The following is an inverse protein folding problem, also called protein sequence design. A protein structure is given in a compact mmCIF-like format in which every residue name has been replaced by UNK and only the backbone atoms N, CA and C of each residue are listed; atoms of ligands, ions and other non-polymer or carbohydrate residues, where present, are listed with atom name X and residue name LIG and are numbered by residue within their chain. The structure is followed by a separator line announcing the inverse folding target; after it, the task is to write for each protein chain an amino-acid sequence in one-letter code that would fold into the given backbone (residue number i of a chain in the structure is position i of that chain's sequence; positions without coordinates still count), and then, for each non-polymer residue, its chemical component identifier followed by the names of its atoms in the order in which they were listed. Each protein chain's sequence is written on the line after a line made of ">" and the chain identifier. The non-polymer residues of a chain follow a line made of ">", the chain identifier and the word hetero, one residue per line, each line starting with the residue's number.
data_IF_816401099740
#
_entry.id   IF_816401099740
#
_cell.length_a   1.000
_cell.length_b   1.000
_cell.length_c   1.000
_cell.angle_alpha   90.00
_cell.angle_beta   90.00
_cell.angle_gamma   90.00
#
_symmetry.space_group_name_H-M   'P 1'
#
loop_
_entity.id
_entity.type
_entity.pdbx_description
1 polymer ?
#
# COMPACT_ATOMS: atom_id res chain seq x y z
N UNK A 1 36.70 -0.17 66.15
CA UNK A 1 35.41 0.48 65.70
C UNK A 1 34.89 0.18 64.60
N UNK A 2 33.68 -0.66 64.26
CA UNK A 2 33.78 -0.75 62.83
C UNK A 2 31.85 -0.25 62.69
N UNK A 3 31.72 0.83 61.59
CA UNK A 3 30.71 0.85 61.42
C UNK A 3 29.91 0.25 60.13
N UNK A 4 28.62 -0.86 60.74
CA UNK A 4 28.22 -1.12 59.43
C UNK A 4 27.30 -0.27 58.51
N UNK A 5 27.42 -0.42 57.39
CA UNK A 5 26.35 0.25 56.66
C UNK A 5 25.79 -0.66 55.92
N UNK A 6 24.15 0.02 56.42
CA UNK A 6 22.90 -0.84 55.83
C UNK A 6 22.45 0.02 54.93
N UNK A 7 22.35 -0.51 53.72
CA UNK A 7 21.40 0.07 51.97
C UNK A 7 20.13 -0.57 52.01
N UNK A 8 18.99 -0.65 52.30
CA UNK A 8 18.16 -1.02 52.52
C UNK A 8 17.34 -0.63 51.07
N UNK A 9 17.21 -1.96 50.21
CA UNK A 9 16.69 -1.61 48.86
C UNK A 9 15.16 -2.12 49.22
N UNK A 10 14.29 -0.73 49.08
CA UNK A 10 12.92 -1.71 49.11
C UNK A 10 12.32 -1.62 47.69
N UNK A 11 11.95 -2.55 47.02
CA UNK A 11 10.80 -3.11 45.93
C UNK A 11 11.04 -4.77 46.26
N UNK A 12 9.54 -5.69 45.95
CA UNK A 12 9.48 -7.25 45.84
C UNK A 12 10.18 -7.94 46.71
N UNK A 13 10.30 -8.12 47.76
CA UNK A 13 9.80 -9.92 48.03
C UNK A 13 10.64 -10.86 47.59
N UNK A 14 12.03 -10.58 47.65
CA UNK A 14 13.68 -11.68 48.01
C UNK A 14 14.32 -11.34 48.75
N UNK A 15 14.31 -12.07 50.04
CA UNK A 15 15.63 -11.38 50.93
C UNK A 15 16.69 -12.34 50.22
N UNK A 16 17.97 -11.82 49.78
CA UNK A 16 18.96 -12.95 49.57
C UNK A 16 20.28 -12.44 50.36
N UNK A 17 20.23 -13.70 50.62
CA UNK A 17 21.73 -13.36 52.40
C UNK A 17 22.81 -13.16 51.60
N UNK A 18 23.27 -12.50 51.59
CA UNK A 18 24.82 -12.13 51.20
C UNK A 18 25.53 -12.91 52.55
N UNK A 19 26.38 -13.64 51.87
CA UNK A 19 27.82 -14.48 53.14
C UNK A 19 28.83 -13.40 52.83
N UNK A 20 29.58 -12.74 53.12
CA UNK A 20 30.85 -12.25 53.17
C UNK A 20 31.85 -13.00 53.42
N UNK A 21 32.53 -12.81 52.08
CA UNK A 21 33.78 -13.16 51.73
C UNK A 21 34.97 -12.65 52.21
N UNK A 22 35.52 -12.56 52.94
CA UNK A 22 36.66 -12.18 53.64
C UNK A 22 37.78 -12.38 52.43
N UNK A 23 38.33 -11.56 52.59
CA UNK A 23 39.55 -11.13 51.18
C UNK A 23 41.06 -11.50 51.91
N UNK A 24 41.64 -12.86 51.34
CA UNK A 24 43.09 -12.96 50.99
C UNK A 24 43.61 -12.79 50.36
N UNK A 25 44.83 -12.00 50.35
CA UNK A 25 45.69 -11.71 49.48
C UNK A 25 46.71 -13.10 49.31
N UNK A 26 46.63 -13.56 47.95
CA UNK A 26 47.70 -14.33 47.78
C UNK A 26 47.88 -14.35 46.25
N UNK A 27 49.37 -13.09 45.73
CA UNK A 27 49.92 -13.33 44.58
C UNK A 27 49.36 -13.22 43.27
N UNK A 28 49.75 -11.13 43.19
CA UNK A 28 49.76 -10.60 41.82
C UNK A 28 48.88 -11.43 40.48
N UNK A 29 47.72 -11.72 40.42
CA UNK A 29 46.76 -11.50 39.29
C UNK A 29 45.47 -10.59 39.48
N UNK A 30 44.78 -9.70 39.19
CA UNK A 30 43.86 -9.12 39.31
C UNK A 30 42.56 -10.26 38.34
N UNK A 31 42.05 -10.82 39.00
CA UNK A 31 40.65 -11.75 38.04
C UNK A 31 39.58 -10.56 37.89
N UNK A 32 39.79 -10.67 36.93
CA UNK A 32 38.51 -9.48 36.54
C UNK A 32 37.19 -9.89 37.38
N UNK A 33 36.36 -9.29 38.19
CA UNK A 33 35.19 -8.95 38.74
C UNK A 33 33.85 -9.00 37.31
N UNK A 34 34.15 -8.99 36.05
CA UNK A 34 33.30 -8.96 35.18
C UNK A 34 32.69 -10.19 34.85
N UNK A 35 33.29 -11.18 35.27
CA UNK A 35 32.44 -12.56 35.00
C UNK A 35 31.48 -13.03 35.63
N UNK A 36 31.26 -12.54 37.01
CA UNK A 36 29.78 -12.71 37.54
C UNK A 36 28.37 -12.20 37.05
N UNK A 37 29.18 -11.14 36.67
CA UNK A 37 27.69 -10.29 35.63
C UNK A 37 27.37 -10.61 34.69
N UNK A 38 27.85 -10.83 33.83
CA UNK A 38 27.57 -11.80 32.15
C UNK A 38 26.92 -13.06 32.80
N UNK A 39 27.37 -13.54 33.69
CA UNK A 39 26.53 -14.77 33.90
C UNK A 39 24.78 -14.93 34.59
N UNK A 40 24.92 -14.27 35.24
CA UNK A 40 23.48 -13.52 36.32
C UNK A 40 23.02 -12.68 35.01
N UNK A 41 22.93 -12.10 34.21
CA UNK A 41 22.27 -11.40 33.05
C UNK A 41 21.87 -12.44 32.24
N UNK A 42 22.49 -13.42 31.81
CA UNK A 42 22.65 -14.76 30.62
C UNK A 42 21.13 -15.54 31.37
N UNK A 43 21.35 -16.05 32.66
CA UNK A 43 20.88 -16.76 33.45
C UNK A 43 19.00 -15.96 33.27
N UNK A 44 19.07 -14.99 33.81
CA UNK A 44 17.90 -14.56 33.44
C UNK A 44 17.16 -14.50 32.22
N UNK A 45 17.67 -14.16 31.51
CA UNK A 45 17.33 -14.47 30.07
C UNK A 45 16.70 -15.40 29.39
N UNK A 46 17.30 -16.58 29.70
CA UNK A 46 17.28 -17.91 30.00
C UNK A 46 16.01 -18.22 30.78
N UNK A 47 15.63 -18.21 32.16
CA UNK A 47 14.77 -18.44 32.85
C UNK A 47 13.61 -17.57 32.09
N UNK A 48 13.74 -16.37 31.25
CA UNK A 48 12.68 -16.00 30.79
C UNK A 48 11.86 -16.55 29.57
N UNK A 49 13.15 -16.74 28.75
CA UNK A 49 12.63 -18.07 27.95
C UNK A 49 12.40 -19.12 28.11
N UNK A 50 12.61 -19.99 29.60
CA UNK A 50 11.79 -20.97 29.89
C UNK A 50 10.28 -20.98 29.88
N UNK A 51 10.40 -19.73 31.07
CA UNK A 51 8.71 -19.58 31.11
C UNK A 51 8.01 -19.30 30.29
N UNK A 52 8.56 -18.09 29.09
CA UNK A 52 7.63 -17.48 28.11
C UNK A 52 7.00 -19.74 27.38
N UNK A 53 8.52 -20.16 26.93
CA UNK A 53 8.12 -21.55 26.36
C UNK A 53 7.02 -21.99 27.24
N UNK A 54 7.01 -22.28 28.36
CA UNK A 54 6.08 -22.97 29.01
C UNK A 54 5.29 -22.22 29.20
N UNK A 55 4.87 -21.06 29.02
CA UNK A 55 3.23 -20.61 28.89
C UNK A 55 2.62 -20.73 27.53
N UNK A 56 4.01 -21.10 26.32
CA UNK A 56 3.24 -21.55 24.66
C UNK A 56 2.96 -22.75 24.92
N UNK A 57 3.08 -23.67 25.89
CA UNK A 57 2.64 -25.07 25.98
C UNK A 57 1.42 -25.46 26.40
N UNK A 58 1.22 -24.61 27.90
CA UNK A 58 -0.15 -24.79 27.93
C UNK A 58 -1.41 -24.01 27.37
N UNK A 59 -1.29 -23.02 26.20
CA UNK A 59 -2.02 -22.40 25.30
C UNK A 59 -2.46 -23.62 24.21
N UNK A 60 -1.37 -24.30 23.77
CA UNK A 60 -1.35 -25.61 22.68
C UNK A 60 -2.59 -26.42 23.18
N UNK A 61 -2.01 -26.55 24.28
CA UNK A 61 -3.28 -28.04 24.86
C UNK A 61 -5.14 -26.94 25.21
N UNK A 62 -5.28 -26.46 25.41
CA UNK A 62 -6.50 -26.10 25.18
C UNK A 62 -7.35 -26.00 23.98
N UNK A 63 -6.47 -25.36 23.32
CA UNK A 63 -6.73 -25.56 21.27
C UNK A 63 -7.45 -26.57 21.24
N UNK A 64 -6.16 -28.02 21.20
CA UNK A 64 -6.35 -28.95 20.87
C UNK A 64 -8.00 -29.84 21.38
N UNK A 65 -8.14 -29.42 22.72
CA UNK A 65 -9.47 -29.87 23.45
C UNK A 65 -10.91 -29.69 22.46
N UNK A 66 -10.69 -27.92 22.78
CA UNK A 66 -11.69 -27.20 21.76
C UNK A 66 -12.18 -28.18 20.45
N UNK A 67 -10.92 -28.46 19.30
CA UNK A 67 -10.94 -28.93 18.34
C UNK A 67 -11.63 -30.49 18.47
N UNK A 68 -11.37 -31.34 19.91
CA UNK A 68 -11.88 -32.96 20.09
C UNK A 68 -13.67 -32.42 20.51
N UNK A 69 -13.96 -31.44 20.68
CA UNK A 69 -15.03 -31.34 21.21
C UNK A 69 -16.19 -31.18 19.99
N UNK A 70 -16.99 -32.30 20.34
CA UNK A 70 -18.22 -32.65 19.26
C UNK A 70 -19.30 -31.27 19.85
N UNK A 71 -19.45 -30.67 20.72
CA UNK A 71 -20.72 -29.52 21.10
C UNK A 71 -20.05 -28.60 20.47
N UNK A 72 -21.27 -28.21 19.91
CA UNK A 72 -21.50 -26.82 18.62
C UNK A 72 -20.71 -25.91 19.37
N UNK A 73 -21.73 -25.71 20.49
CA UNK A 73 -21.94 -24.75 21.55
C UNK A 73 -20.38 -23.96 21.89
N UNK A 74 -19.75 -25.06 22.92
CA UNK A 74 -18.54 -25.00 23.31
C UNK A 74 -17.70 -24.49 22.18
N UNK A 75 -17.20 -25.02 21.11
CA UNK A 75 -16.45 -24.72 19.68
C UNK A 75 -16.74 -23.33 19.58
N UNK A 76 -17.79 -22.80 19.20
CA UNK A 76 -18.82 -21.41 18.95
C UNK A 76 -18.04 -20.20 19.80
N UNK A 77 -18.28 -20.45 21.22
CA UNK A 77 -18.11 -19.89 22.26
C UNK A 77 -16.41 -19.53 22.29
N UNK A 78 -15.56 -20.73 21.98
CA UNK A 78 -14.20 -20.46 22.12
C UNK A 78 -13.70 -20.16 20.78
N UNK A 79 -14.18 -20.49 19.81
CA UNK A 79 -13.59 -19.45 18.58
C UNK A 79 -14.11 -17.85 18.83
N UNK A 80 -14.84 -17.53 19.34
CA UNK A 80 -15.05 -16.26 19.96
C UNK A 80 -14.38 -15.61 20.39
N UNK A 81 -13.88 -16.47 21.46
CA UNK A 81 -12.93 -15.79 22.73
C UNK A 81 -11.35 -15.86 21.66
N UNK A 82 -10.87 -16.44 21.52
CA UNK A 82 -9.69 -16.90 20.46
C UNK A 82 -9.88 -15.42 19.42
N UNK A 83 -11.01 -14.90 18.93
CA UNK A 83 -10.99 -13.97 18.00
C UNK A 83 -10.59 -12.76 18.97
N UNK A 84 -11.51 -12.57 20.23
CA UNK A 84 -11.38 -11.28 21.03
C UNK A 84 -9.76 -11.52 21.01
N UNK A 85 -9.10 -12.12 21.68
CA UNK A 85 -7.96 -12.26 22.10
C UNK A 85 -7.17 -12.20 21.35
N UNK A 86 -7.38 -11.74 19.92
CA UNK A 86 -6.45 -11.99 18.63
C UNK A 86 -5.77 -13.24 18.35
N UNK A 87 -6.28 -14.06 18.83
CA UNK A 87 -5.33 -15.00 18.02
C UNK A 87 -6.51 -15.54 16.47
N UNK A 88 -6.34 -14.79 16.07
CA UNK A 88 -7.31 -14.96 14.48
C UNK A 88 -7.16 -16.16 13.51
N UNK A 89 -5.71 -16.62 13.37
CA UNK A 89 -5.47 -17.95 12.98
C UNK A 89 -6.37 -19.20 13.74
N UNK A 90 -6.49 -19.24 15.30
CA UNK A 90 -6.95 -20.39 15.22
C UNK A 90 -8.40 -20.13 15.65
N UNK A 91 -9.57 -18.70 15.31
CA UNK A 91 -10.05 -18.21 15.03
C UNK A 91 -11.05 -18.83 14.07
N UNK A 92 -9.96 -18.43 12.88
CA UNK A 92 -10.59 -18.61 11.66
C UNK A 92 -10.48 -19.98 11.31
N UNK A 93 -9.83 -20.98 11.99
CA UNK A 93 -10.07 -22.50 11.77
C UNK A 93 -11.12 -23.02 12.23
N UNK A 94 -11.81 -22.39 13.58
CA UNK A 94 -12.68 -22.69 14.26
C UNK A 94 -14.16 -22.69 13.86
N UNK A 95 -14.39 -21.86 13.16
CA UNK A 95 -15.31 -20.94 12.25
C UNK A 95 -15.37 -21.90 10.93
N UNK A 96 -14.68 -21.62 10.32
CA UNK A 96 -14.66 -22.64 8.88
C UNK A 96 -14.93 -24.06 9.19
N UNK A 97 -14.97 -24.89 10.54
CA UNK A 97 -15.59 -26.13 10.31
C UNK A 97 -16.63 -26.05 11.06
N UNK A 98 -17.28 -24.68 12.06
CA UNK A 98 -18.64 -24.45 12.92
C UNK A 98 -19.86 -24.33 11.50
N UNK A 99 -19.13 -23.44 10.51
CA UNK A 99 -19.94 -23.27 9.13
C UNK A 99 -20.78 -24.01 8.48
N UNK A 100 -19.28 -25.09 8.36
CA UNK A 100 -19.85 -26.88 7.38
C UNK A 100 -20.70 -27.35 8.56
N UNK A 101 -21.00 -27.49 9.78
CA UNK A 101 -21.99 -28.03 10.09
C UNK A 101 -23.51 -27.28 10.88
N UNK A 102 -23.45 -25.74 10.36
CA UNK A 102 -24.23 -25.33 11.42
C UNK A 102 -25.29 -24.60 10.47
N UNK A 103 -25.39 -25.05 8.88
CA UNK A 103 -26.27 -24.79 7.84
C UNK A 103 -28.02 -24.35 8.68
N UNK A 104 -28.41 -22.66 8.30
CA UNK A 104 -29.46 -22.85 8.63
C UNK A 104 -29.49 -22.05 10.34
N UNK A 105 -28.75 -21.96 10.65
CA UNK A 105 -29.10 -21.45 12.21
C UNK A 105 -28.44 -19.92 12.43
N UNK A 106 -29.40 -19.15 13.31
CA UNK A 106 -28.83 -17.72 13.25
C UNK A 106 -27.06 -17.60 13.89
N UNK A 107 -26.51 -18.38 14.78
CA UNK A 107 -25.60 -19.02 14.63
C UNK A 107 -24.47 -18.79 13.21
N UNK A 108 -24.94 -19.49 12.06
CA UNK A 108 -24.11 -19.58 10.88
C UNK A 108 -23.76 -18.36 10.12
N UNK A 109 -24.66 -17.35 10.31
CA UNK A 109 -24.96 -15.94 9.76
C UNK A 109 -23.29 -15.39 10.76
N UNK A 110 -23.29 -15.32 12.08
CA UNK A 110 -22.49 -14.42 12.89
C UNK A 110 -21.22 -15.43 12.67
N UNK A 111 -21.41 -16.52 12.43
CA UNK A 111 -19.98 -17.45 12.48
C UNK A 111 -19.40 -16.94 11.14
N UNK A 112 -19.67 -17.05 9.97
CA UNK A 112 -18.99 -16.71 8.96
C UNK A 112 -18.62 -15.46 8.47
N UNK A 113 -19.37 -14.67 9.09
CA UNK A 113 -19.04 -12.81 9.26
C UNK A 113 -17.90 -13.07 10.05
N UNK A 114 -18.12 -13.42 11.16
CA UNK A 114 -16.41 -13.64 12.08
C UNK A 114 -15.32 -14.39 11.64
N UNK A 115 -15.64 -15.39 10.51
CA UNK A 115 -14.56 -16.02 9.96
C UNK A 115 -14.34 -14.99 8.93
N UNK A 116 -15.01 -14.30 7.75
CA UNK A 116 -14.18 -13.25 7.51
C UNK A 116 -13.32 -12.68 8.20
N UNK A 117 -13.86 -11.67 9.40
CA UNK A 117 -13.44 -11.00 10.29
C UNK A 117 -11.64 -11.64 10.72
N UNK A 118 -11.86 -12.49 11.40
CA UNK A 118 -10.76 -13.33 11.74
C UNK A 118 -9.74 -13.35 10.46
N UNK A 119 -10.41 -13.84 9.40
CA UNK A 119 -9.11 -13.98 8.28
C UNK A 119 -8.40 -12.46 7.63
N UNK A 120 -9.34 -11.65 7.88
CA UNK A 120 -9.10 -10.14 7.37
C UNK A 120 -7.90 -9.59 8.40
N UNK A 121 -7.99 -10.13 9.62
CA UNK A 121 -7.06 -9.76 10.92
C UNK A 121 -5.85 -10.76 10.88
N UNK A 122 -6.08 -11.84 10.53
CA UNK A 122 -5.10 -12.57 10.23
C UNK A 122 -4.05 -12.35 8.87
N UNK A 123 -4.70 -11.28 8.03
CA UNK A 123 -3.93 -10.61 6.65
C UNK A 123 -3.86 -11.61 5.60
N UNK A 124 -4.92 -12.88 5.77
CA UNK A 124 -5.63 -13.98 4.93
C UNK A 124 -6.63 -13.01 4.22
N UNK A 125 -6.22 -12.06 3.17
CA UNK A 125 -7.11 -11.01 2.45
C UNK A 125 -7.80 -11.93 1.41
N UNK A 126 -7.67 -12.73 1.04
CA UNK A 126 -8.21 -12.98 -0.66
C UNK A 126 -8.96 -14.43 0.18
N UNK A 127 -8.79 -14.94 1.16
CA UNK A 127 -9.68 -15.63 1.63
C UNK A 127 -10.77 -15.21 3.07
N UNK A 128 -10.58 -13.90 3.24
CA UNK A 128 -11.66 -12.93 3.64
C UNK A 128 -12.66 -11.96 3.12
N UNK A 129 -11.67 -11.67 1.65
CA UNK A 129 -12.93 -11.37 0.78
C UNK A 129 -13.87 -12.15 0.45
N UNK A 130 -13.30 -13.73 0.37
CA UNK A 130 -14.09 -14.62 -0.24
C UNK A 130 -15.24 -15.04 0.80
N UNK A 131 -14.50 -15.38 2.04
CA UNK A 131 -15.88 -15.25 3.22
C UNK A 131 -17.04 -14.25 3.36
N UNK A 132 -16.57 -13.24 3.14
CA UNK A 132 -17.25 -11.71 3.46
C UNK A 132 -17.96 -11.92 1.48
N UNK A 133 -17.70 -12.12 0.76
CA UNK A 133 -18.31 -12.24 -0.62
C UNK A 133 -19.91 -13.51 -0.27
N UNK A 134 -19.13 -14.34 -0.03
CA UNK A 134 -20.23 -15.58 0.61
C UNK A 134 -21.25 -15.27 1.71
N UNK A 135 -20.98 -14.33 2.65
CA UNK A 135 -21.67 -13.56 3.61
C UNK A 135 -23.22 -12.92 3.04
N UNK A 136 -23.11 -12.06 2.31
CA UNK A 136 -23.98 -11.20 1.85
C UNK A 136 -24.69 -12.06 0.17
N UNK A 137 -23.74 -12.72 -0.63
CA UNK A 137 -24.90 -13.92 -0.87
C UNK A 137 -25.63 -14.40 -0.64
N UNK A 138 -25.36 -15.11 0.52
CA UNK A 138 -26.52 -16.23 1.33
C UNK A 138 -27.00 -15.27 2.75
N UNK A 139 -26.78 -14.36 2.60
CA UNK A 139 -27.35 -13.49 3.77
C UNK A 139 -27.95 -11.87 3.62
N UNK A 140 -28.54 -11.85 2.62
CA UNK A 140 -28.55 -10.65 1.65
C UNK A 140 -29.66 -9.35 2.68
N UNK A 141 -30.13 -10.38 3.58
CA UNK A 141 -30.61 -9.07 4.81
C UNK A 141 -29.80 -9.53 5.93
N UNK A 142 -29.27 -9.82 5.77
CA UNK A 142 -28.34 -10.04 7.22
C UNK A 142 -27.87 -8.71 7.93
N UNK A 143 -27.79 -8.43 9.21
CA UNK A 143 -27.53 -7.52 9.94
C UNK A 143 -26.05 -6.86 9.63
N UNK A 144 -24.98 -7.96 9.18
CA UNK A 144 -23.13 -7.31 8.65
C UNK A 144 -23.86 -7.41 7.12
N UNK A 145 -24.90 -7.80 6.24
CA UNK A 145 -24.94 -7.51 4.78
C UNK A 145 -23.97 -6.72 4.33
N UNK A 146 -24.25 -5.41 4.69
CA UNK A 146 -23.55 -4.39 4.24
C UNK A 146 -21.90 -3.88 4.40
N UNK A 147 -21.88 -3.94 5.68
CA UNK A 147 -20.66 -4.40 6.45
C UNK A 147 -19.74 -5.24 5.46
N UNK A 148 -20.38 -6.76 5.29
CA UNK A 148 -19.85 -7.62 4.56
C UNK A 148 -19.29 -7.34 3.22
N UNK A 149 -19.83 -7.02 2.07
CA UNK A 149 -19.65 -5.86 0.80
C UNK A 149 -18.37 -5.27 1.07
N UNK A 150 -18.87 -4.18 2.30
CA UNK A 150 -17.53 -3.42 2.38
C UNK A 150 -16.51 -3.82 2.82
N UNK A 151 -16.51 -4.70 3.61
CA UNK A 151 -15.07 -5.84 4.00
C UNK A 151 -14.53 -6.81 3.04
N UNK A 152 -15.65 -6.95 2.12
CA UNK A 152 -15.07 -7.85 1.10
C UNK A 152 -14.08 -6.71 -0.25
N UNK A 153 -14.34 -5.66 -0.47
CA UNK A 153 -14.01 -4.64 -1.26
C UNK A 153 -12.58 -4.22 -0.26
N UNK A 154 -12.86 -3.87 1.11
CA UNK A 154 -11.44 -3.41 1.69
C UNK A 154 -10.10 -4.64 1.61
N UNK A 155 -10.83 -5.74 1.72
CA UNK A 155 -9.43 -6.80 1.72
C UNK A 155 -9.32 -7.33 0.43
N UNK A 156 -9.87 -6.70 -0.89
CA UNK A 156 -9.47 -6.73 -1.76
C UNK A 156 -8.12 -5.65 -2.02
N UNK A 157 -8.58 -4.69 -1.54
CA UNK A 157 -7.98 -3.19 -1.70
C UNK A 157 -6.61 -3.93 -0.51
N UNK A 158 -6.48 -4.28 0.77
CA UNK A 158 -4.95 -4.86 1.03
C UNK A 158 -4.70 -5.49 0.50
N UNK A 159 -5.03 -6.25 -0.64
CA UNK A 159 -4.51 -7.19 -1.41
C UNK A 159 -3.83 -6.61 -2.56
N UNK A 160 -4.39 -5.11 -3.12
CA UNK A 160 -3.48 -4.64 -4.01
C UNK A 160 -1.65 -4.83 -3.89
N UNK A 161 -1.24 -5.14 -5.07
CA UNK A 161 -0.03 -5.25 -5.10
C UNK A 161 0.75 -3.31 -5.28
N UNK A 162 1.96 -3.26 -5.31
CA UNK A 162 2.48 -2.55 -5.83
C UNK A 162 2.47 -1.97 -7.51
N UNK A 163 2.59 -0.47 -7.59
CA UNK A 163 1.97 -0.20 -8.76
C UNK A 163 2.41 -0.74 -10.58
N UNK A 164 3.46 -1.55 -9.88
CA UNK A 164 4.73 -1.59 -11.11
C UNK A 164 4.34 -3.12 -11.52
N UNK A 165 3.58 -4.43 -10.62
CA UNK A 165 2.92 -5.44 -10.39
C UNK A 165 1.60 -5.50 -11.03
N UNK A 166 1.14 -6.50 -11.02
CA UNK A 166 -0.24 -6.75 -12.47
C UNK A 166 -1.34 -6.64 -11.12
N UNK A 167 -1.94 -5.92 -11.78
CA UNK A 167 -2.99 -4.77 -11.17
C UNK A 167 -4.22 -5.31 -10.98
N UNK A 168 -4.65 -6.77 -11.73
CA UNK A 168 -5.66 -7.35 -11.61
C UNK A 168 -6.39 -7.21 -10.14
N UNK A 169 -6.27 -7.47 -9.40
CA UNK A 169 -6.86 -7.79 -8.03
C UNK A 169 -6.92 -5.83 -7.63
N UNK A 170 -6.37 -4.84 -8.11
CA UNK A 170 -6.83 -3.66 -7.80
C UNK A 170 -7.88 -3.10 -9.22
N UNK A 171 -8.23 -3.76 -10.22
CA UNK A 171 -9.25 -3.91 -10.84
C UNK A 171 -10.28 -4.42 -10.31
N UNK A 172 -10.30 -5.26 -9.78
CA UNK A 172 -11.69 -6.12 -8.55
C UNK A 172 -11.96 -5.48 -7.76
N UNK A 173 -10.73 -5.26 -6.75
CA UNK A 173 -11.19 -4.08 -5.79
C UNK A 173 -12.33 -2.82 -6.25
N UNK A 174 -11.80 -2.28 -7.35
CA UNK A 174 -12.10 -1.07 -7.93
C UNK A 174 -13.85 -1.37 -8.27
N UNK A 175 -13.98 -2.65 -8.61
CA UNK A 175 -15.37 -3.32 -8.97
C UNK A 175 -16.16 -3.19 -7.90
N UNK A 176 -15.56 -4.19 -6.95
CA UNK A 176 -16.67 -4.55 -5.55
C UNK A 176 -17.43 -3.17 -4.60
N UNK A 177 -16.16 -2.43 -4.77
CA UNK A 177 -16.39 -0.85 -4.19
C UNK A 177 -17.29 0.02 -5.09
N UNK A 178 -17.20 -0.07 -6.50
CA UNK A 178 -18.23 0.27 -7.78
C UNK A 178 -19.88 -0.18 -7.13
N UNK A 179 -19.66 -1.53 -7.30
CA UNK A 179 -20.89 -1.81 -6.91
C UNK A 179 -21.71 -1.50 -5.51
N UNK A 180 -20.86 -1.50 -4.53
CA UNK A 180 -21.29 -1.26 -3.03
C UNK A 180 -21.78 0.18 -3.13
N UNK A 181 -21.48 1.33 -4.00
CA UNK A 181 -21.68 2.90 -4.14
C UNK A 181 -22.67 2.92 -4.83
N UNK A 182 -22.87 2.38 -5.87
CA UNK A 182 -24.19 2.30 -6.34
C UNK A 182 -25.60 1.55 -6.21
N UNK A 183 -25.06 0.51 -5.29
CA UNK A 183 -26.28 -0.05 -4.25
C UNK A 183 -27.00 0.58 -3.18
N UNK A 184 -25.88 1.28 -3.01
CA UNK A 184 -26.22 1.85 -1.09
C UNK A 184 -25.43 3.13 -1.46
N UNK A 185 -26.32 4.21 -2.05
CA UNK A 185 -25.36 5.47 -2.19
C UNK A 185 -25.04 6.43 -0.99
N UNK A 186 -26.25 6.52 -0.25
CA UNK A 186 -26.77 7.01 1.04
C UNK A 186 -26.28 6.69 2.25
N UNK A 187 -25.23 5.55 2.02
CA UNK A 187 -24.47 4.81 3.26
C UNK A 187 -23.08 5.67 3.37
N UNK A 188 -22.90 5.07 5.00
CA UNK A 188 -21.29 5.46 4.95
C UNK A 188 -20.64 4.61 4.04
N UNK A 189 -20.78 3.60 3.87
CA UNK A 189 -19.80 2.58 3.52
C UNK A 189 -19.35 2.86 1.73
N UNK A 190 -20.45 3.66 1.46
CA UNK A 190 -20.15 4.11 -0.03
C UNK A 190 -19.27 5.50 -0.18
N UNK A 191 -19.33 6.13 1.10
CA UNK A 191 -18.61 7.55 0.75
C UNK A 191 -17.26 6.94 1.10
N UNK A 192 -16.75 5.95 1.99
CA UNK A 192 -15.71 5.33 2.25
C UNK A 192 -14.95 4.13 0.82
N UNK A 193 -16.12 3.85 0.37
CA UNK A 193 -15.68 3.05 -1.04
C UNK A 193 -15.28 4.06 -1.92
N UNK A 194 -16.18 5.18 -1.95
CA UNK A 194 -15.43 5.97 -3.29
C UNK A 194 -14.17 6.60 -2.68
N UNK A 195 -13.73 6.68 -1.82
CA UNK A 195 -12.37 7.09 -1.51
C UNK A 195 -11.39 6.02 -1.62
N UNK A 196 -12.03 4.91 -1.45
CA UNK A 196 -10.56 3.32 -2.08
C UNK A 196 -10.62 4.06 -3.49
N UNK A 197 -11.40 3.64 -3.98
CA UNK A 197 -11.63 3.69 -5.49
C UNK A 197 -10.59 5.12 -6.07
N UNK A 198 -10.88 6.18 -5.53
CA UNK A 198 -9.43 7.22 -6.07
C UNK A 198 -8.31 6.84 -5.61
N UNK A 199 -8.09 6.26 -4.52
CA UNK A 199 -6.48 5.84 -3.55
C UNK A 199 -6.41 4.55 -4.85
N UNK A 200 -6.66 3.86 -5.15
CA UNK A 200 -6.87 2.75 -6.09
C UNK A 200 -6.85 3.26 -7.84
N UNK A 201 -7.60 4.39 -8.14
CA UNK A 201 -7.27 4.81 -9.33
C UNK A 201 -5.85 5.75 -9.76
N UNK A 202 -5.27 6.06 -8.18
CA UNK A 202 -4.20 6.82 -8.28
C UNK A 202 -2.74 5.86 -8.34
N UNK A 203 -2.64 4.53 -8.10
CA UNK A 203 -2.41 3.44 -8.07
C UNK A 203 -1.90 2.84 -9.27
N UNK A 204 -3.17 2.66 -10.35
CA UNK A 204 -3.13 2.91 -11.46
C UNK A 204 -2.57 3.60 -12.60
N UNK A 205 -2.51 5.11 -12.26
CA UNK A 205 -2.25 6.32 -12.79
C UNK A 205 -0.43 5.82 -12.12
N UNK A 206 -0.13 5.50 -10.91
CA UNK A 206 1.21 5.40 -11.08
C UNK A 206 1.73 4.30 -11.78
N UNK A 207 1.32 3.17 -12.37
CA UNK A 207 1.52 2.60 -12.98
C UNK A 207 1.78 3.11 -14.70
N UNK A 208 1.23 3.56 -14.88
CA UNK A 208 1.02 4.24 -16.35
C UNK A 208 2.09 5.10 -16.67
N UNK A 209 2.25 6.00 -15.48
CA UNK A 209 3.45 6.88 -15.36
C UNK A 209 4.48 6.45 -15.56
N UNK A 210 4.97 5.19 -14.65
CA UNK A 210 5.92 4.72 -14.29
C UNK A 210 6.22 4.07 -16.21
N UNK A 211 5.34 3.09 -16.73
CA UNK A 211 5.00 2.47 -17.60
C UNK A 211 5.84 4.00 -18.81
N UNK A 212 5.27 5.00 -19.18
CA UNK A 212 5.40 5.70 -20.13
C UNK A 212 7.03 6.95 -19.79
N UNK A 213 7.31 6.80 -18.29
CA UNK A 213 8.87 7.11 -17.92
C UNK A 213 9.94 5.90 -18.33
N UNK A 214 9.56 4.85 -18.22
CA UNK A 214 10.41 4.03 -18.76
C UNK A 214 10.62 3.85 -19.97
N UNK A 215 9.73 3.83 -21.14
CA UNK A 215 9.44 4.29 -22.43
C UNK A 215 10.30 5.34 -22.53
N UNK A 216 10.51 7.01 -22.01
CA UNK A 216 10.98 8.04 -22.24
C UNK A 216 12.29 7.83 -22.05
N UNK A 217 12.95 7.17 -21.07
CA UNK A 217 14.19 6.92 -20.17
C UNK A 217 14.61 5.59 -21.51
N UNK A 218 14.37 4.93 -21.89
CA UNK A 218 15.36 3.74 -22.84
C UNK A 218 14.98 4.73 -23.91
N UNK A 219 14.51 5.66 -24.63
CA UNK A 219 15.10 6.24 -25.52
C UNK A 219 15.22 5.82 -26.74
N UNK A 220 16.58 5.80 -27.44
CA UNK A 220 16.75 5.14 -28.46
C UNK A 220 17.57 3.49 -27.91
N UNK A 221 17.30 3.47 -27.39
CA UNK A 221 17.39 1.37 -27.36
C UNK A 221 16.75 0.76 -28.20
N UNK A 222 18.06 0.21 -28.81
CA UNK A 222 17.17 -0.76 -30.06
C UNK A 222 15.92 -2.02 -29.70
N UNK A 223 16.36 -2.61 -28.66
CA UNK A 223 16.22 -3.89 -28.78
C UNK A 223 14.29 -3.67 -28.32
N UNK A 224 13.99 -2.63 -28.30
CA UNK A 224 12.39 -2.71 -27.65
C UNK A 224 11.38 -2.31 -29.45
N UNK A 225 12.64 -1.88 -30.01
CA UNK A 225 12.23 -1.29 -31.39
C UNK A 225 12.35 -2.18 -33.08
N UNK A 226 11.52 -3.52 -32.85
CA UNK A 226 12.11 -4.52 -34.10
C UNK A 226 10.68 -4.22 -35.37
N UNK A 227 9.95 -3.68 -34.92
CA UNK A 227 9.05 -3.41 -36.06
C UNK A 227 8.60 -1.94 -36.67
N UNK A 228 10.07 -1.16 -36.40
CA UNK A 228 10.27 0.39 -36.78
C UNK A 228 10.02 1.46 -35.18
N UNK A 229 9.45 1.05 -34.69
CA UNK A 229 8.58 1.37 -33.46
C UNK A 229 9.54 2.60 -32.64
N UNK A 230 9.76 3.27 -32.11
CA UNK A 230 10.42 4.18 -31.03
C UNK A 230 9.88 4.19 -29.85
N UNK A 231 10.74 4.10 -29.16
CA UNK A 231 10.33 3.89 -27.58
C UNK A 231 9.66 5.35 -26.92
N UNK A 232 10.21 6.66 -27.56
CA UNK A 232 9.52 7.92 -27.33
C UNK A 232 8.47 8.29 -28.25
N UNK A 233 8.21 7.58 -29.10
CA UNK A 233 6.11 7.14 -29.62
C UNK A 233 5.37 6.33 -28.85
N UNK A 234 6.24 5.36 -28.48
CA UNK A 234 5.38 4.63 -27.05
C UNK A 234 4.94 5.27 -25.76
N UNK A 235 6.44 6.55 -25.31
CA UNK A 235 6.04 7.03 -23.99
C UNK A 235 4.49 8.23 -24.48
N UNK A 236 4.83 8.81 -25.64
CA UNK A 236 3.73 10.01 -26.12
C UNK A 236 2.50 8.87 -26.13
N UNK A 237 2.10 8.12 -26.81
CA UNK A 237 0.81 7.15 -26.46
C UNK A 237 0.49 6.81 -25.17
N UNK A 238 1.47 5.92 -24.46
CA UNK A 238 0.93 5.75 -23.36
C UNK A 238 0.74 7.11 -22.21
N UNK A 239 1.31 8.15 -22.02
CA UNK A 239 0.61 9.42 -21.47
C UNK A 239 -0.33 9.84 -22.13
N UNK A 240 -0.38 10.06 -23.54
CA UNK A 240 -1.59 10.21 -24.08
C UNK A 240 -3.45 9.52 -23.63
N UNK A 241 -3.35 8.07 -23.65
CA UNK A 241 -3.96 7.22 -23.05
C UNK A 241 -4.57 7.49 -21.81
N UNK A 242 -3.05 7.74 -20.97
CA UNK A 242 -3.32 7.47 -19.61
C UNK A 242 -4.17 9.73 -18.73
N UNK A 243 -3.55 10.45 -19.67
CA UNK A 243 -4.53 11.37 -19.84
C UNK A 243 -6.10 11.49 -20.58
N UNK A 244 -6.56 10.91 -21.16
CA UNK A 244 -7.70 10.60 -21.70
C UNK A 244 -8.39 9.45 -20.61
N UNK A 245 -7.84 8.52 -19.95
CA UNK A 245 -8.41 7.75 -19.34
C UNK A 245 -8.48 8.26 -17.66
N UNK A 246 -7.49 9.40 -17.48
CA UNK A 246 -7.87 9.72 -15.87
C UNK A 246 -7.90 11.07 -16.14
N UNK A 247 -8.83 12.00 -16.66
CA UNK A 247 -8.50 13.33 -16.82
C UNK A 247 -8.51 14.83 -15.70
N UNK A 248 -8.91 13.84 -14.43
CA UNK A 248 -8.50 14.95 -13.36
C UNK A 248 -7.00 13.85 -12.81
N UNK A 249 -6.61 13.81 -12.82
CA UNK A 249 -5.32 13.28 -12.37
C UNK A 249 -4.03 14.12 -11.80
N UNK A 250 -3.93 14.41 -10.64
CA UNK A 250 -2.96 14.72 -10.08
C UNK A 250 -1.83 15.35 -11.05
N UNK A 251 -1.30 13.77 -12.04
CA UNK A 251 -0.31 13.62 -13.15
C UNK A 251 -0.40 14.42 -13.94
N UNK A 252 -1.46 14.84 -14.60
CA UNK A 252 -1.64 15.06 -15.77
C UNK A 252 -0.75 16.37 -16.11
N UNK A 253 -0.09 16.96 -15.61
CA UNK A 253 0.85 18.14 -15.98
C UNK A 253 2.28 17.07 -16.38
N UNK A 254 2.59 15.70 -15.16
CA UNK A 254 3.67 14.99 -15.47
C UNK A 254 3.71 13.97 -16.80
N UNK A 255 2.51 13.98 -17.40
CA UNK A 255 2.53 13.19 -18.66
C UNK A 255 2.42 14.07 -19.85
N UNK A 256 2.17 15.25 -19.49
CA UNK A 256 2.14 16.04 -20.55
C UNK A 256 3.44 16.76 -20.66
N UNK A 257 3.86 17.03 -19.73
CA UNK A 257 5.72 17.47 -19.84
C UNK A 257 6.64 16.03 -20.37
N UNK A 258 6.27 14.42 -20.20
CA UNK A 258 6.74 13.58 -20.66
C UNK A 258 6.41 13.45 -22.17
N UNK A 259 5.27 13.95 -22.52
CA UNK A 259 5.16 13.70 -24.37
C UNK A 259 5.65 14.78 -24.75
N UNK A 260 5.83 16.26 -24.42
CA UNK A 260 6.67 17.59 -25.06
C UNK A 260 8.08 16.83 -25.24
N UNK A 261 8.70 16.08 -24.20
CA UNK A 261 9.99 15.95 -24.40
C UNK A 261 9.83 14.90 -25.31
N UNK A 262 9.15 13.64 -25.22
CA UNK A 262 9.21 12.17 -26.36
C UNK A 262 9.57 12.89 -27.29
N UNK A 263 7.95 14.09 -27.85
CA UNK A 263 8.17 14.89 -29.10
C UNK A 263 9.35 15.14 -29.56
N UNK A 264 10.09 16.38 -28.89
CA UNK A 264 11.28 16.62 -29.24
C UNK A 264 12.46 15.97 -29.15
N UNK A 265 12.69 14.87 -28.50
CA UNK A 265 13.85 14.09 -28.70
C UNK A 265 13.65 12.94 -29.95
N UNK A 266 11.99 12.30 -30.19
CA UNK A 266 11.78 12.03 -31.31
C UNK A 266 12.11 13.05 -32.55
N UNK A 267 11.82 13.79 -32.90
CA UNK A 267 12.33 15.13 -33.43
C UNK A 267 13.87 15.22 -33.93
N UNK A 268 14.38 15.29 -32.74
CA UNK A 268 15.71 15.28 -32.99
C UNK A 268 16.98 14.36 -33.45
N UNK A 269 16.23 12.82 -33.38
CA UNK A 269 16.76 11.51 -33.65
C UNK A 269 16.03 10.74 -34.82
N UNK A 270 15.09 11.98 -35.74
CA UNK A 270 14.73 11.78 -36.97
C UNK A 270 15.68 11.52 -38.16
N UNK A 271 15.31 10.99 -39.02
CA UNK A 271 15.77 11.43 -40.27
C UNK A 271 15.17 12.39 -41.13
N UNK A 272 16.12 13.51 -41.68
CA UNK A 272 16.06 14.86 -42.26
C UNK A 272 14.66 14.88 -42.67
N UNK A 273 14.61 14.18 -43.57
CA UNK A 273 12.89 14.12 -44.41
C UNK A 273 11.69 14.62 -43.07
N UNK A 274 12.12 14.05 -41.71
CA UNK A 274 10.80 14.10 -40.72
C UNK A 274 10.90 15.08 -39.73
N UNK A 275 12.53 15.52 -39.59
CA UNK A 275 12.95 16.77 -38.55
C UNK A 275 11.60 17.69 -38.30
N UNK A 276 11.70 18.53 -39.77
CA UNK A 276 10.77 19.42 -40.07
C UNK A 276 8.95 19.23 -39.21
N UNK A 277 8.50 18.54 -39.68
CA UNK A 277 7.45 18.30 -38.98
C UNK A 277 7.31 17.62 -37.69
N UNK A 278 8.14 16.73 -37.31
CA UNK A 278 8.38 16.62 -35.95
C UNK A 278 8.87 17.79 -34.86
N UNK A 279 9.70 18.67 -35.22
CA UNK A 279 10.34 20.16 -34.22
C UNK A 279 9.04 20.84 -34.71
N UNK A 280 7.78 20.63 -35.84
CA UNK A 280 6.80 21.40 -35.45
C UNK A 280 5.48 21.23 -34.55
N UNK A 281 5.60 19.68 -34.39
CA UNK A 281 4.97 18.84 -33.43
C UNK A 281 5.31 19.25 -31.84
N UNK A 282 6.90 19.19 -31.79
CA UNK A 282 7.09 19.85 -30.67
C UNK A 282 6.63 21.17 -30.36
N UNK A 283 6.99 22.08 -30.90
CA UNK A 283 6.28 23.47 -30.59
C UNK A 283 4.82 23.46 -30.22
N UNK A 284 3.96 22.13 -31.32
CA UNK A 284 2.53 22.91 -30.92
C UNK A 284 1.84 22.23 -29.78
N UNK A 285 2.85 21.19 -29.49
CA UNK A 285 2.92 20.67 -27.92
C UNK A 285 3.07 21.86 -27.22
N UNK A 286 4.35 22.58 -27.09
CA UNK A 286 4.93 23.52 -25.69
C UNK A 286 3.92 24.43 -25.78
N UNK A 287 3.37 25.11 -26.84
CA UNK A 287 1.97 26.05 -26.72
C UNK A 287 0.53 25.57 -26.28
N UNK A 288 0.36 24.14 -26.50
CA UNK A 288 -0.86 23.12 -25.49
C UNK A 288 -0.26 22.94 -24.02
N UNK A 289 0.78 22.82 -23.84
CA UNK A 289 1.60 22.90 -22.15
C UNK A 289 1.29 23.75 -21.59
N UNK A 290 1.79 24.63 -22.36
CA UNK A 290 1.62 26.17 -21.15
C UNK A 290 0.41 26.88 -20.98
N UNK A 291 -0.54 26.68 -22.05
CA UNK A 291 -2.10 27.04 -22.02
C UNK A 291 -2.33 26.56 -21.05
N UNK A 292 -2.48 24.93 -21.12
CA UNK A 292 -3.38 24.15 -19.63
C UNK A 292 -2.55 24.30 -18.57
N UNK A 293 -0.96 24.92 -18.76
CA UNK A 293 -0.42 24.82 -17.29
C UNK A 293 0.43 25.65 -17.17
N UNK A 294 -0.18 26.67 -16.70
CA UNK A 294 0.32 28.57 -16.84
C UNK A 294 1.32 28.55 -15.48
N UNK A 295 1.15 27.97 -14.61
CA UNK A 295 2.17 28.03 -13.20
C UNK A 295 2.65 26.92 -13.12
N UNK A 296 3.05 25.90 -14.36
CA UNK A 296 3.89 24.61 -13.84
C UNK A 296 5.45 24.89 -13.65
N UNK A 297 6.26 23.99 -12.55
CA UNK A 297 7.20 24.07 -12.34
C UNK A 297 8.28 23.93 -13.63
N UNK A 298 7.40 23.43 -14.54
CA UNK A 298 8.22 22.77 -15.48
C UNK A 298 8.13 23.65 -16.79
N UNK A 299 7.63 24.93 -16.88
CA UNK A 299 7.78 25.99 -17.61
C UNK A 299 9.27 26.51 -18.25
N UNK A 300 10.14 26.24 -17.23
CA UNK A 300 11.83 26.80 -17.88
C UNK A 300 11.78 25.82 -18.42
N UNK A 301 11.54 24.20 -18.54
CA UNK A 301 11.93 23.21 -19.52
C UNK A 301 11.68 23.05 -20.19
N UNK A 302 10.23 23.77 -20.48
CA UNK A 302 9.35 23.46 -22.05
C UNK A 302 9.73 24.54 -22.83
N UNK A 303 10.00 25.89 -22.26
CA UNK A 303 10.41 26.91 -22.72
C UNK A 303 12.18 26.44 -23.69
N UNK A 304 13.35 26.08 -22.99
CA UNK A 304 14.60 25.36 -23.17
C UNK A 304 14.17 24.51 -24.62
N UNK A 305 13.15 23.96 -24.21
CA UNK A 305 12.79 23.16 -26.00
C UNK A 305 12.32 23.45 -26.91
N UNK A 306 10.98 24.45 -26.09
CA UNK A 306 10.63 25.27 -27.61
C UNK A 306 11.53 25.96 -28.01
N UNK A 307 12.29 26.55 -27.75
CA UNK A 307 13.61 27.59 -27.71
C UNK A 307 14.51 26.65 -29.04
N UNK A 308 14.69 25.63 -28.53
CA UNK A 308 16.15 24.69 -29.56
C UNK A 308 15.47 24.04 -30.47
N UNK A 309 13.92 23.77 -30.37
CA UNK A 309 13.17 23.01 -31.88
C UNK A 309 13.26 24.47 -32.82
N UNK A 310 12.54 25.67 -32.14
CA UNK A 310 12.72 26.68 -33.26
C UNK A 310 14.05 27.07 -33.65
N UNK A 311 15.10 26.76 -32.97
CA UNK A 311 16.69 27.31 -33.73
C UNK A 311 17.06 25.74 -34.61
N UNK A 312 16.23 24.87 -34.37
CA UNK A 312 16.20 23.60 -35.39
C UNK A 312 15.84 24.09 -36.84
N UNK A 313 14.23 24.68 -36.98
CA UNK A 313 13.75 25.27 -37.60
C UNK A 313 14.03 26.15 -38.56
N UNK A 314 15.63 27.24 -37.72
CA UNK A 314 15.53 28.23 -38.25
C UNK A 314 14.23 29.53 -38.31
N UNK A 315 13.72 29.55 -36.77
CA UNK A 315 12.65 30.51 -36.84
C UNK A 315 13.05 31.31 -35.70
N UNK A 316 12.56 32.54 -35.95
CA UNK A 316 13.12 33.79 -34.99
C UNK A 316 12.80 33.46 -33.29
N UNK A 317 13.56 33.53 -32.45
CA UNK A 317 13.22 33.15 -31.04
C UNK A 317 12.35 33.75 -30.08
N UNK A 318 11.89 34.73 -30.52
CA UNK A 318 10.86 35.53 -30.06
C UNK A 318 9.39 35.30 -30.14
N UNK A 319 9.23 35.25 -28.53
CA UNK A 319 8.04 34.57 -27.91
C UNK A 319 7.21 35.86 -28.72
N UNK A 320 5.77 35.37 -28.84
CA UNK A 320 4.99 36.51 -30.07
C UNK A 320 4.27 36.47 -28.41
N UNK A 321 4.25 37.69 -27.84
CA UNK A 321 3.31 37.88 -26.92
C UNK A 321 1.92 37.50 -27.50
N UNK A 322 1.29 37.13 -26.69
CA UNK A 322 -0.44 36.56 -27.40
C UNK A 322 -1.04 38.24 -27.19
N UNK A 323 -1.69 38.80 -28.23
CA UNK A 323 -2.42 40.07 -28.54
C UNK A 323 -2.92 40.34 -27.03
N UNK A 324 -2.73 41.79 -26.51
CA UNK A 324 -3.57 41.81 -25.23
C UNK A 324 -4.71 42.70 -26.04
N UNK A 325 -5.71 42.22 -25.58
CA UNK A 325 -7.10 42.83 -26.40
C UNK A 325 -6.84 44.17 -25.98
N UNK A 326 -6.58 44.92 -26.89
CA UNK A 326 -6.93 46.35 -26.64
C UNK A 326 -8.19 47.15 -26.89
N UNK A 327 -8.51 47.13 -25.52
CA UNK A 327 -9.25 48.53 -24.87
C UNK A 327 -10.21 48.34 -26.26
N UNK A 328 -12.07 48.20 -25.75
CA UNK A 328 -13.02 49.32 -25.99
C UNK A 328 -12.98 50.69 -25.19
N UNK A 329 -12.06 51.72 -25.77
CA UNK A 329 -13.04 53.03 -25.14
C UNK A 329 -13.90 52.70 -26.18
N UNK A 330 -14.92 53.10 -25.39
CA UNK A 330 -16.31 53.46 -26.05
C UNK A 330 -16.71 54.98 -25.51
N UNK A 331 -16.31 56.17 -26.63
CA UNK A 331 -16.50 57.51 -26.06
C UNK A 331 -18.09 57.28 -26.51
N UNK A 332 -19.15 57.84 -25.69
CA UNK A 332 -20.22 58.95 -26.01
C UNK A 332 -21.32 58.10 -25.59
#
# INVERSE_FOLDING_TARGET
>A
MARKGWNKCKSAGFCVFFVGARRRKLGGKQINAYLCDLNCASMKKSVILLLAAMFAFVACSDYENVLKSTDYNVRYEAAKQYYFDGHYGQASSLFMDLIAGAKGTERAEEALYLLGMSSFKDKAYDAAAGYFKKYYQTYPKGIYALQARYMCGLSRYENTPEPRLDQTDTYTAITEFKELADAYPKTKYAKEAMKRIFELQDKLIDKEYAAAKLYYDLGTYFGNCTNGGSNYQACIVTSQNAINDYPYSPRKEDFAILILRSKFDLAKQSVESRKTERYQAAIDEYYGFVNEFPESKFIPKAHALWREARAQLGLPQQEQTAPTDSTHTGSE
#
